data_IF_282485188541
#
_entry.id   IF_282485188541
#
_cell.length_a   1.000
_cell.length_b   1.000
_cell.length_c   1.000
_cell.angle_alpha   90.00
_cell.angle_beta   90.00
_cell.angle_gamma   90.00
#
_symmetry.space_group_name_H-M   'P 1'
#
loop_
_entity.id
_entity.type
_entity.pdbx_description
1 polymer ?
#
# COMPACT_ATOMS: atom_id res chain seq x y z
N UNK A 1 -4.08 26.13 -14.32
CA UNK A 1 -4.19 24.86 -14.21
C UNK A 1 -4.98 24.43 -15.01
N UNK A 2 -4.59 23.60 -16.00
CA UNK A 2 -5.98 23.22 -16.35
C UNK A 2 -6.85 21.98 -15.88
N UNK A 3 -7.96 21.98 -16.11
CA UNK A 3 -8.93 20.99 -15.03
C UNK A 3 -8.38 19.69 -14.97
N UNK A 4 -8.03 18.89 -16.42
CA UNK A 4 -7.15 17.53 -16.30
C UNK A 4 -6.28 17.31 -15.39
N UNK A 5 -5.32 18.20 -14.57
CA UNK A 5 -4.34 18.56 -13.73
C UNK A 5 -4.92 18.97 -12.52
N UNK A 6 -5.90 18.93 -12.38
CA UNK A 6 -6.99 18.81 -10.86
C UNK A 6 -7.33 17.67 -10.67
N UNK A 7 -7.79 16.87 -11.90
CA UNK A 7 -8.45 16.06 -11.50
C UNK A 7 -7.49 14.66 -11.34
N UNK A 8 -6.20 14.37 -11.63
CA UNK A 8 -5.58 13.82 -11.72
C UNK A 8 -4.98 13.69 -10.02
N UNK A 9 -4.67 14.69 -10.07
CA UNK A 9 -4.31 15.03 -8.18
C UNK A 9 -5.37 14.79 -7.28
N UNK A 10 -6.88 14.91 -7.77
CA UNK A 10 -7.66 14.51 -7.09
C UNK A 10 -8.20 13.36 -6.92
N UNK A 11 -7.85 12.76 -7.93
CA UNK A 11 -7.88 11.06 -8.10
C UNK A 11 -6.51 10.25 -7.43
N UNK A 12 -5.61 10.87 -7.35
CA UNK A 12 -4.29 10.71 -6.02
C UNK A 12 -4.33 10.54 -4.99
N UNK A 13 -5.04 11.25 -4.42
CA UNK A 13 -5.46 11.84 -3.45
C UNK A 13 -6.53 10.85 -2.61
N UNK A 14 -7.49 10.72 -3.56
CA UNK A 14 -8.53 9.73 -3.11
C UNK A 14 -7.89 8.20 -2.75
N UNK A 15 -7.02 7.68 -3.76
CA UNK A 15 -6.05 7.00 -3.88
C UNK A 15 -5.78 6.47 -2.92
N UNK A 16 -4.89 7.24 -2.25
CA UNK A 16 -3.98 7.52 -1.67
C UNK A 16 -4.52 7.36 -0.22
N UNK A 17 -5.65 7.91 0.62
CA UNK A 17 -6.59 8.26 1.14
C UNK A 17 -7.16 6.98 2.02
N UNK A 18 -7.98 6.33 0.40
CA UNK A 18 -8.92 5.22 0.68
C UNK A 18 -7.62 3.90 1.02
N UNK A 19 -6.94 3.49 0.38
CA UNK A 19 -5.85 2.60 0.08
C UNK A 19 -5.34 2.48 1.68
N UNK A 20 -4.36 3.78 1.71
CA UNK A 20 -3.88 3.91 2.99
C UNK A 20 -4.32 4.07 4.28
N UNK A 21 -5.49 4.19 4.72
CA UNK A 21 -6.48 3.71 5.91
C UNK A 21 -6.26 2.33 5.76
N UNK A 22 -6.86 1.73 4.55
CA UNK A 22 -7.29 0.24 4.68
C UNK A 22 -5.97 -0.48 5.18
N UNK A 23 -4.60 -0.39 4.43
CA UNK A 23 -3.37 -0.75 5.09
C UNK A 23 -2.56 -0.66 6.63
N UNK A 24 -3.03 0.77 6.86
CA UNK A 24 -2.90 1.26 7.92
C UNK A 24 -3.60 0.79 9.38
N UNK A 25 -4.60 0.37 8.96
CA UNK A 25 -5.83 -0.93 9.70
C UNK A 25 -5.31 -1.93 9.89
N UNK A 26 -5.40 -2.76 9.02
CA UNK A 26 -4.74 -4.28 8.79
C UNK A 26 -3.33 -4.58 9.31
N UNK A 27 -2.45 -3.35 8.95
CA UNK A 27 -1.35 -3.31 9.77
C UNK A 27 -1.03 -2.97 11.45
N UNK A 28 -1.98 -1.88 11.65
CA UNK A 28 -2.12 -2.03 12.96
C UNK A 28 -2.13 -2.76 14.02
N UNK A 29 -3.72 -3.70 13.31
CA UNK A 29 -4.29 -4.40 13.66
C UNK A 29 -3.54 -6.20 13.70
N UNK A 30 -2.25 -6.12 12.95
CA UNK A 30 -1.13 -7.28 13.14
C UNK A 30 0.02 -6.93 14.45
N UNK A 31 -0.15 -5.23 14.40
CA UNK A 31 0.51 -5.12 15.91
C UNK A 31 0.26 -4.79 17.00
N UNK A 32 -1.27 -5.73 17.12
CA UNK A 32 -1.68 -5.28 18.09
C UNK A 32 -2.27 -3.84 18.99
N UNK A 33 -2.00 -3.31 18.27
CA UNK A 33 -2.11 -1.87 19.02
C UNK A 33 -3.60 -0.97 19.10
N UNK A 34 -3.91 -0.70 20.31
CA UNK A 34 -4.65 0.55 20.69
C UNK A 34 -6.03 -0.23 19.94
N UNK A 35 -6.72 0.55 19.92
CA UNK A 35 -8.51 0.51 19.42
C UNK A 35 -8.67 -0.80 17.82
N UNK A 36 -7.56 -0.41 16.86
CA UNK A 36 -7.42 -1.51 16.22
C UNK A 36 -6.58 -2.77 16.18
N UNK A 37 -5.98 -3.23 17.41
CA UNK A 37 -5.82 -4.54 17.87
C UNK A 37 -6.60 -6.03 17.29
N UNK A 38 -6.42 -6.57 16.82
CA UNK A 38 -6.33 -8.12 16.19
C UNK A 38 -6.80 -8.99 17.27
N UNK A 39 -6.40 -9.25 18.24
CA UNK A 39 -5.98 -9.98 19.49
C UNK A 39 -5.08 -10.96 19.28
N UNK A 40 -4.34 -11.42 17.82
CA UNK A 40 -3.40 -12.40 17.62
C UNK A 40 -1.80 -11.87 17.56
N UNK A 41 -2.02 -10.63 17.45
CA UNK A 41 -0.68 -9.50 17.09
C UNK A 41 0.38 -10.57 16.14
N UNK A 42 1.50 -10.23 15.89
CA UNK A 42 2.46 -10.63 15.05
C UNK A 42 2.89 -12.47 14.86
N UNK A 43 2.77 -12.68 16.42
CA UNK A 43 2.67 -13.68 16.28
C UNK A 43 1.58 -15.22 15.86
N UNK A 44 0.43 -14.28 15.55
CA UNK A 44 -0.62 -14.95 15.16
C UNK A 44 -0.49 -15.18 13.46
N UNK A 45 0.13 -14.02 12.90
CA UNK A 45 0.70 -14.22 11.83
C UNK A 45 1.59 -14.93 11.23
N UNK A 46 2.70 -14.82 12.45
CA UNK A 46 3.82 -16.11 12.39
C UNK A 46 3.08 -17.36 12.25
N UNK A 47 2.38 -17.66 13.10
CA UNK A 47 1.41 -19.08 13.02
C UNK A 47 1.38 -19.14 11.82
N UNK A 48 0.40 -18.22 11.32
CA UNK A 48 -0.64 -18.35 9.88
C UNK A 48 0.74 -18.62 8.93
N UNK A 49 1.93 -18.07 8.82
CA UNK A 49 2.25 -18.39 7.64
C UNK A 49 3.33 -19.48 8.07
N UNK A 50 3.79 -20.01 8.96
CA UNK A 50 3.79 -21.22 9.11
C UNK A 50 3.15 -22.52 8.79
N UNK A 51 1.80 -22.42 8.92
CA UNK A 51 0.96 -23.31 8.67
C UNK A 51 0.66 -23.23 6.76
N UNK A 52 1.36 -22.12 6.58
CA UNK A 52 1.12 -22.21 4.96
C UNK A 52 2.88 -22.56 4.19
N UNK A 53 3.58 -22.72 5.19
CA UNK A 53 5.03 -23.07 4.59
C UNK A 53 6.24 -21.94 4.15
N UNK A 54 5.60 -21.39 4.91
CA UNK A 54 6.55 -19.66 4.29
C UNK A 54 7.52 -19.70 4.98
N UNK A 55 9.05 -19.84 4.02
CA UNK A 55 10.11 -20.00 4.62
C UNK A 55 10.39 -18.42 5.63
N UNK A 56 11.31 -18.79 7.01
CA UNK A 56 11.27 -17.85 7.69
C UNK A 56 10.22 -17.22 8.07
N UNK A 57 8.68 -17.81 8.73
CA UNK A 57 7.65 -17.35 9.13
C UNK A 57 7.61 -16.15 9.79
N UNK A 58 8.50 -16.04 11.13
CA UNK A 58 8.42 -14.84 11.96
C UNK A 58 9.22 -13.62 11.39
N UNK A 59 10.03 -13.72 10.47
CA UNK A 59 11.13 -12.31 9.60
C UNK A 59 9.87 -12.28 9.03
N UNK A 60 9.19 -12.81 8.10
CA UNK A 60 8.09 -12.73 6.81
C UNK A 60 6.56 -11.81 7.19
N UNK A 61 6.62 -12.34 8.48
CA UNK A 61 4.85 -11.80 9.18
C UNK A 61 5.44 -10.30 9.42
N UNK A 62 7.30 -10.04 9.92
CA UNK A 62 7.13 -9.03 10.74
C UNK A 62 7.63 -7.71 9.33
N UNK A 63 7.87 -7.88 8.35
CA UNK A 63 8.34 -7.58 7.16
C UNK A 63 6.38 -7.17 6.89
N UNK A 64 6.22 -8.05 6.21
CA UNK A 64 4.60 -7.60 6.08
C UNK A 64 3.55 -7.00 7.10
N UNK A 65 3.99 -6.76 8.28
CA UNK A 65 3.31 -6.15 9.27
C UNK A 65 4.35 -4.59 8.77
N UNK A 66 5.03 -4.59 8.69
CA UNK A 66 5.86 -2.94 8.68
C UNK A 66 5.62 -2.53 7.20
N UNK A 67 5.59 -3.42 6.56
CA UNK A 67 5.00 -2.48 5.19
C UNK A 67 4.01 -1.98 4.95
N UNK A 68 2.59 -2.65 5.41
CA UNK A 68 1.67 -2.50 5.80
C UNK A 68 1.46 -0.76 6.35
N UNK A 69 1.56 -1.08 7.82
CA UNK A 69 1.36 -0.02 8.73
C UNK A 69 2.23 0.93 8.24
N UNK A 70 3.95 1.03 7.65
CA UNK A 70 4.69 1.95 7.20
C UNK A 70 4.50 2.03 5.86
N UNK A 71 3.66 2.27 5.08
CA UNK A 71 3.56 2.34 3.73
C UNK A 71 1.87 2.33 3.73
N UNK A 72 0.96 1.91 4.61
CA UNK A 72 -0.52 2.78 4.72
C UNK A 72 0.03 3.94 4.97
N UNK A 73 0.70 4.17 6.27
CA UNK A 73 1.26 6.32 6.50
C UNK A 73 1.64 6.84 5.40
N UNK A 74 2.35 5.74 5.11
CA UNK A 74 2.96 6.96 3.56
C UNK A 74 2.38 6.97 2.40
N UNK A 75 1.34 6.26 2.46
CA UNK A 75 0.32 6.85 1.19
C UNK A 75 -0.83 7.90 1.81
N UNK A 76 -0.81 8.04 3.13
CA UNK A 76 -1.90 8.87 3.84
C UNK A 76 -1.35 10.21 3.96
N UNK A 77 -0.18 10.21 3.97
CA UNK A 77 0.74 11.72 4.25
C UNK A 77 1.53 12.21 3.07
N UNK A 78 1.25 11.32 1.50
CA UNK A 78 1.96 11.46 0.44
C UNK A 78 3.20 11.85 0.79
N UNK A 79 4.02 10.89 0.90
CA UNK A 79 5.45 10.73 1.44
C UNK A 79 6.12 9.39 0.58
N UNK A 80 6.98 9.35 0.04
CA UNK A 80 7.47 8.29 -0.44
C UNK A 80 6.10 7.21 -1.35
N UNK A 81 5.49 7.84 -2.14
CA UNK A 81 4.25 7.19 -2.55
C UNK A 81 4.36 6.15 -3.42
N UNK A 82 5.58 6.38 -4.24
CA UNK A 82 5.76 5.41 -5.54
C UNK A 82 6.68 4.15 -4.35
N UNK A 83 7.47 4.41 -4.17
CA UNK A 83 8.46 3.25 -3.12
C UNK A 83 6.81 2.87 -2.09
N UNK A 84 6.33 3.33 -1.55
CA UNK A 84 5.58 2.72 -0.79
C UNK A 84 4.50 1.77 -1.59
N UNK A 85 3.81 2.63 -2.57
CA UNK A 85 2.72 1.96 -3.42
C UNK A 85 3.71 0.65 -4.02
N UNK A 86 4.67 0.46 -4.65
CA UNK A 86 5.60 -0.67 -4.85
C UNK A 86 5.73 -1.89 -3.82
N UNK A 87 6.03 -1.19 -2.86
CA UNK A 87 5.87 -2.59 -1.45
C UNK A 87 4.72 -3.15 -1.33
N UNK A 88 3.69 -2.68 -0.97
CA UNK A 88 2.12 -2.65 -0.94
C UNK A 88 1.65 -3.23 -2.13
N UNK A 89 2.21 -3.05 -3.51
CA UNK A 89 1.66 -3.96 -4.68
C UNK A 89 2.49 -5.22 -4.49
N UNK A 90 4.00 -5.58 -4.08
CA UNK A 90 4.87 -6.49 -3.97
C UNK A 90 3.58 -7.31 -2.98
N UNK A 91 3.05 -6.62 -1.69
CA UNK A 91 2.87 -7.43 -0.66
C UNK A 91 1.19 -8.06 -1.27
N UNK A 92 0.59 -7.32 -1.97
CA UNK A 92 -1.03 -7.90 -2.16
C UNK A 92 -0.81 -8.90 -3.32
N UNK A 93 0.31 -8.81 -3.90
CA UNK A 93 0.68 -10.18 -5.11
C UNK A 93 0.63 -11.04 -4.28
N UNK A 94 1.52 -11.36 -3.30
CA UNK A 94 2.10 -12.90 -2.63
C UNK A 94 1.04 -13.08 -1.86
N UNK A 95 -0.21 -11.96 -1.30
CA UNK A 95 -1.28 -12.01 -0.32
C UNK A 95 -1.85 -13.28 -1.04
N UNK A 96 -2.56 -12.22 -2.93
CA UNK A 96 -3.19 -12.64 -3.50
C UNK A 96 -3.06 -14.25 -3.82
N UNK A 97 -1.78 -14.21 -4.29
CA UNK A 97 -1.62 -15.93 -4.27
C UNK A 97 -1.46 -16.83 -3.77
N UNK A 98 -0.77 -16.47 -2.32
CA UNK A 98 -0.71 -17.87 -1.31
C UNK A 98 -2.09 -17.47 -0.95
N UNK A 99 -2.40 -16.65 -0.39
CA UNK A 99 -3.65 -16.32 0.75
C UNK A 99 -5.18 -16.83 0.18
N UNK A 100 -4.96 -15.99 -0.48
CA UNK A 100 -6.69 -15.87 -1.00
C UNK A 100 -7.31 -16.33 -2.07
N UNK A 101 -5.84 -16.94 -2.94
CA UNK A 101 -6.32 -17.42 -4.87
C UNK A 101 -7.22 -18.93 -4.26
N UNK A 102 -6.57 -19.48 -3.38
CA UNK A 102 -7.06 -21.10 -3.13
C UNK A 102 -8.69 -21.03 -2.36
N UNK A 103 -8.92 -19.51 -1.82
CA UNK A 103 -10.37 -19.57 -1.62
C UNK A 103 -11.50 -19.04 -2.47
N UNK A 104 -10.97 -18.46 -3.78
CA UNK A 104 -12.29 -18.42 -4.77
C UNK A 104 -11.94 -16.70 -5.13
N UNK A 105 -13.12 -16.41 -5.87
CA UNK A 105 -13.58 -15.21 -6.32
C UNK A 105 -13.62 -14.43 -4.93
N UNK A 106 -15.33 -14.52 -4.42
CA UNK A 106 -15.82 -14.23 -3.67
C UNK A 106 -14.82 -13.58 -2.09
N UNK A 107 -15.39 -12.44 -1.35
CA UNK A 107 -14.56 -11.71 -0.45
C UNK A 107 -15.29 -12.67 0.95
N UNK A 108 -16.50 -13.11 0.94
CA UNK A 108 -16.93 -13.74 1.72
C UNK A 108 -16.50 -15.31 1.95
N UNK A 109 -15.90 -15.65 1.42
CA UNK A 109 -15.30 -16.59 1.34
C UNK A 109 -13.75 -16.55 1.85
N UNK A 110 -13.32 -15.30 2.04
CA UNK A 110 -12.01 -14.48 2.08
C UNK A 110 -11.26 -14.81 0.74
N UNK A 111 -11.80 -15.12 -0.25
CA UNK A 111 -11.68 -15.19 -1.74
C UNK A 111 -10.68 -13.78 -2.44
N UNK A 112 -10.06 -13.46 -3.65
CA UNK A 112 -9.04 -12.87 -4.24
C UNK A 112 -10.00 -11.02 -4.55
N UNK A 113 -11.33 -11.13 -4.35
CA UNK A 113 -11.56 -10.02 -4.26
C UNK A 113 -10.91 -8.69 -4.04
N UNK A 114 -11.24 -8.36 -2.92
CA UNK A 114 -10.73 -8.06 -2.08
C UNK A 114 -9.29 -7.14 -2.16
N UNK A 115 -8.51 -8.68 -2.58
CA UNK A 115 -6.89 -8.10 -2.52
C UNK A 115 -6.60 -7.67 -3.83
N UNK A 116 -7.44 -8.03 -4.71
CA UNK A 116 -7.28 -7.53 -6.05
C UNK A 116 -7.44 -6.20 -6.25
N UNK A 117 -8.78 -5.62 -5.38
CA UNK A 117 -8.96 -4.19 -5.46
C UNK A 117 -7.98 -3.72 -4.92
N UNK A 118 -7.02 -4.12 -4.01
CA UNK A 118 -6.01 -3.43 -3.21
C UNK A 118 -4.87 -3.29 -4.11
N UNK A 119 -4.53 -4.55 -4.35
CA UNK A 119 -3.27 -4.94 -5.68
C UNK A 119 -3.39 -3.36 -6.68
N UNK A 120 -4.22 -3.50 -7.34
CA UNK A 120 -4.58 -2.60 -8.54
C UNK A 120 -4.50 -0.86 -7.91
N UNK A 121 -5.29 -1.15 -7.07
CA UNK A 121 -5.26 0.33 -6.60
C UNK A 121 -4.15 1.37 -6.10
N UNK A 122 -3.26 0.40 -5.70
CA UNK A 122 -1.73 0.65 -4.91
C UNK A 122 -0.67 0.34 -6.36
N UNK A 123 -0.93 -0.56 -7.49
CA UNK A 123 0.15 -0.64 -8.55
C UNK A 123 -0.37 0.72 -9.26
N UNK A 124 -1.59 1.65 -9.14
CA UNK A 124 -2.29 2.53 -10.22
C UNK A 124 -1.30 3.74 -9.56
N UNK A 125 -0.83 4.07 -8.04
CA UNK A 125 -0.06 5.07 -7.25
C UNK A 125 0.64 5.05 -7.85
N UNK A 126 1.32 3.91 -8.03
CA UNK A 126 3.17 3.67 -8.74
C UNK A 126 3.37 4.39 -10.24
N UNK A 127 2.19 4.39 -10.69
CA UNK A 127 2.22 4.99 -11.86
C UNK A 127 1.74 6.91 -11.81
N UNK A 128 0.59 6.79 -11.29
CA UNK A 128 -0.02 8.00 -10.98
C UNK A 128 1.15 9.26 -10.15
N UNK A 129 1.58 8.49 -9.06
CA UNK A 129 2.48 8.65 -8.50
C UNK A 129 2.07 10.06 -7.35
N UNK A 130 2.52 10.92 -6.47
CA UNK A 130 1.77 11.31 -5.19
C UNK A 130 0.71 12.35 -5.33
N UNK A 131 0.81 13.27 -6.50
CA UNK A 131 -0.43 14.31 -6.72
C UNK A 131 -0.19 15.45 -6.35
N UNK A 132 -0.47 16.57 -6.04
CA UNK A 132 -0.41 17.87 -5.49
C UNK A 132 -0.21 18.00 -4.32
N UNK A 133 -1.27 17.33 -3.64
CA UNK A 133 -1.74 17.10 -2.37
C UNK A 133 -1.05 16.57 -1.37
N UNK A 134 -0.12 16.03 -2.27
CA UNK A 134 1.17 15.14 -1.10
C UNK A 134 1.42 16.39 0.07
N UNK A 135 2.07 15.65 1.07
CA UNK A 135 2.79 16.59 2.13
C UNK A 135 3.89 16.92 1.11
N UNK A 136 4.98 15.79 0.52
CA UNK A 136 6.64 16.02 -0.36
C UNK A 136 6.09 17.10 -0.83
N UNK A 137 4.80 17.27 -1.87
CA UNK A 137 4.99 18.31 -3.38
C UNK A 137 4.42 19.54 -2.11
N UNK A 138 3.66 19.21 -1.23
CA UNK A 138 2.86 20.80 -0.54
C UNK A 138 4.08 21.26 0.53
N UNK A 139 5.15 20.43 0.78
CA UNK A 139 6.07 20.91 1.60
C UNK A 139 7.75 21.38 0.62
N UNK A 140 7.97 20.27 -0.11
CA UNK A 140 9.28 19.99 -0.81
C UNK A 140 8.71 21.23 -1.86
N UNK A 141 8.01 21.16 -2.41
CA UNK A 141 7.51 21.44 -4.19
C UNK A 141 7.83 20.74 -4.63
N UNK A 142 8.50 19.60 -4.55
CA UNK A 142 8.77 18.34 -5.68
C UNK A 142 7.93 16.90 -5.28
N UNK A 143 8.01 16.12 -6.07
CA UNK A 143 8.17 14.72 -5.86
C UNK A 143 9.79 13.99 -4.80
N UNK A 144 9.48 13.11 -4.25
CA UNK A 144 10.77 12.82 -3.53
C UNK A 144 11.94 11.63 -4.65
N UNK A 145 10.93 11.04 -5.04
CA UNK A 145 11.45 9.55 -6.20
C UNK A 145 10.64 10.18 -7.24
N UNK A 146 11.18 10.79 -8.57
CA UNK A 146 10.34 11.46 -9.51
C UNK A 146 10.16 9.80 -10.52
N UNK A 147 9.51 9.92 -11.23
CA UNK A 147 9.14 8.89 -12.35
C UNK A 147 10.49 9.28 -13.15
N UNK A 148 11.12 7.81 -13.99
CA UNK A 148 12.12 8.15 -14.52
C UNK A 148 12.57 8.49 -15.79
N UNK A 149 11.39 9.09 -15.93
CA UNK A 149 10.96 10.07 -17.45
C UNK A 149 11.14 11.41 -17.06
N UNK A 150 11.04 12.01 -15.90
CA UNK A 150 11.06 13.26 -15.59
C UNK A 150 12.56 13.65 -14.92
N UNK A 151 13.39 12.71 -14.65
CA UNK A 151 14.75 13.17 -14.35
C UNK A 151 15.51 13.04 -15.47
N UNK A 152 15.39 12.85 -16.88
CA UNK A 152 15.82 13.22 -17.99
C UNK A 152 15.27 14.44 -18.60
N UNK A 153 14.42 14.57 -18.70
CA UNK A 153 13.61 15.89 -19.23
C UNK A 153 13.80 17.22 -18.09
N UNK A 154 14.70 17.60 -17.79
CA UNK A 154 15.32 18.58 -17.37
C UNK A 154 14.40 19.60 -17.33
N UNK A 155 13.72 20.36 -16.45
CA UNK A 155 13.33 21.64 -16.16
C UNK A 155 13.05 22.93 -17.37
N UNK A 156 12.12 22.16 -18.53
CA UNK A 156 12.04 23.49 -19.58
C UNK A 156 9.94 23.77 -19.54
N UNK A 157 9.59 24.18 -18.53
CA UNK A 157 8.76 24.77 -18.11
C UNK A 157 8.49 25.94 -16.96
#
# INVERSE_FOLDING_TARGET
MTEDSRETDVSALLLRLGLGVVFAVHGFGKLDIGPLANGAGVSGVTGFFTQLGIPLPGIMAWIVTLVEVVGGLLLLLGVFTRVASLLLTVDMAVATVLVHLPNGFGVGDGGIEFTLVLFFGVLALVFLGPGRYSLEVVVLGRELVPSLGEETLGRSV
#
